data_IF_363889235144
#
_entry.id   IF_363889235144
#
_cell.length_a   1.000
_cell.length_b   1.000
_cell.length_c   1.000
_cell.angle_alpha   90.00
_cell.angle_beta   90.00
_cell.angle_gamma   90.00
#
_symmetry.space_group_name_H-M   'P 1'
#
loop_
_entity.id
_entity.type
_entity.pdbx_description
1 polymer ?
#
# COMPACT_ATOMS: atom_id res chain seq x y z
N UNK A 1 -7.30 -11.14 24.08
CA UNK A 1 -6.56 -10.52 22.60
C UNK A 1 -6.64 -8.99 22.78
N UNK A 2 -5.26 -8.30 22.85
CA UNK A 2 -5.74 -7.08 22.30
C UNK A 2 -6.58 -6.30 20.92
N UNK A 3 -6.91 -5.70 21.41
CA UNK A 3 -7.83 -4.99 19.99
C UNK A 3 -7.00 -4.05 19.27
N UNK A 4 -6.45 -4.76 17.91
CA UNK A 4 -5.66 -4.30 17.24
C UNK A 4 -6.53 -3.56 15.69
N UNK A 5 -5.71 -2.33 15.24
CA UNK A 5 -6.51 -1.47 14.41
C UNK A 5 -5.08 -1.33 13.42
N UNK A 6 -5.35 -1.62 12.15
CA UNK A 6 -4.04 -1.44 11.44
C UNK A 6 -4.57 -0.15 9.97
N UNK A 7 -3.63 0.49 10.21
CA UNK A 7 -3.46 1.83 9.03
C UNK A 7 -2.80 1.61 7.92
N UNK A 8 -2.83 1.15 6.54
CA UNK A 8 -1.85 1.91 5.81
C UNK A 8 -2.30 2.14 4.49
N UNK A 9 -1.50 2.35 3.49
CA UNK A 9 -1.27 2.87 2.43
C UNK A 9 -2.26 2.12 1.65
N UNK A 10 -2.63 2.55 0.56
CA UNK A 10 -3.36 2.54 -1.03
C UNK A 10 -2.73 1.53 -1.85
N UNK A 11 -1.52 1.73 -2.32
CA UNK A 11 -0.62 0.88 -3.26
C UNK A 11 -0.34 0.03 -2.99
N UNK A 12 0.40 -0.97 -3.97
CA UNK A 12 0.71 -2.48 -3.85
C UNK A 12 1.74 -2.56 -2.60
N UNK A 13 2.49 -1.05 -2.10
CA UNK A 13 3.47 -1.88 -1.01
C UNK A 13 2.60 -1.48 0.58
N UNK A 14 1.84 -0.81 0.51
CA UNK A 14 0.78 -0.65 1.57
C UNK A 14 -0.20 -1.90 1.71
N UNK A 15 -0.57 -2.55 0.30
CA UNK A 15 -1.17 -3.84 0.59
C UNK A 15 -1.07 -5.05 0.87
N UNK A 16 0.67 -5.17 0.29
CA UNK A 16 1.31 -6.19 0.48
C UNK A 16 1.54 -6.34 1.94
N UNK A 17 2.35 -5.50 2.40
CA UNK A 17 2.46 -5.17 3.95
C UNK A 17 1.14 -5.59 4.90
N UNK A 18 -0.36 -4.92 4.45
CA UNK A 18 -1.49 -5.74 5.12
C UNK A 18 -1.17 -7.16 5.05
N UNK A 19 -0.98 -7.66 3.71
CA UNK A 19 -1.32 -8.91 3.35
C UNK A 19 -0.33 -9.67 4.44
N UNK A 20 0.68 -9.46 4.35
CA UNK A 20 1.62 -10.20 5.53
C UNK A 20 1.00 -10.19 6.80
N UNK A 21 1.18 -9.23 7.13
CA UNK A 21 0.55 -9.17 8.67
C UNK A 21 -0.43 -10.46 9.17
N UNK A 22 -1.82 -9.90 7.81
CA UNK A 22 -2.53 -10.99 8.14
C UNK A 22 -2.27 -12.33 8.34
N UNK A 23 -1.29 -12.24 7.34
CA UNK A 23 -0.90 -13.68 7.43
C UNK A 23 -0.32 -14.31 8.97
N UNK A 24 0.80 -13.25 9.82
CA UNK A 24 0.98 -13.64 10.61
C UNK A 24 0.20 -13.32 11.42
N UNK A 25 -1.01 -12.64 11.75
CA UNK A 25 -1.80 -12.44 12.68
C UNK A 25 -2.96 -13.74 12.64
N UNK A 26 -2.88 -14.86 11.44
CA UNK A 26 -3.93 -16.11 11.56
C UNK A 26 -2.44 -17.01 11.87
N UNK A 27 -1.18 -17.26 11.91
CA UNK A 27 -0.57 -17.80 12.46
C UNK A 27 -0.34 -18.25 13.97
N UNK A 28 -0.26 -16.51 14.45
CA UNK A 28 -0.69 -16.55 16.14
C UNK A 28 -1.69 -17.29 16.44
N UNK A 29 -2.96 -16.69 15.83
CA UNK A 29 -4.69 -17.15 16.19
C UNK A 29 -4.70 -18.62 16.33
N UNK A 30 -3.88 -19.67 15.25
CA UNK A 30 -4.22 -20.72 14.92
C UNK A 30 -3.09 -21.84 16.10
N UNK A 31 -2.45 -20.77 16.86
CA UNK A 31 -1.67 -21.34 18.29
C UNK A 31 -2.61 -20.73 19.32
N UNK A 32 -2.57 -19.91 19.60
CA UNK A 32 -3.76 -20.04 20.67
C UNK A 32 -5.49 -20.49 20.68
N UNK A 33 -6.02 -20.92 19.51
CA UNK A 33 -7.39 -21.56 19.24
C UNK A 33 -7.37 -23.01 19.32
N UNK A 34 -5.93 -24.01 19.56
CA UNK A 34 -6.18 -25.13 19.77
C UNK A 34 -5.90 -25.43 21.32
N UNK A 35 -6.19 -24.36 22.20
CA UNK A 35 -5.74 -24.28 23.48
C UNK A 35 -7.29 -23.52 23.92
N UNK A 36 -8.24 -23.01 23.42
CA UNK A 36 -9.47 -22.19 24.29
C UNK A 36 -10.08 -21.93 22.84
N UNK A 37 -11.48 -22.02 23.42
CA UNK A 37 -12.96 -21.43 22.57
C UNK A 37 -12.94 -19.91 22.48
N UNK A 38 -12.31 -19.42 21.42
CA UNK A 38 -12.15 -18.02 21.82
C UNK A 38 -12.33 -17.61 20.43
N UNK A 39 -12.94 -16.10 20.52
CA UNK A 39 -13.77 -15.35 19.15
C UNK A 39 -12.03 -15.02 18.64
N UNK A 40 -12.35 -14.99 17.30
CA UNK A 40 -11.57 -14.54 16.47
C UNK A 40 -11.54 -12.99 16.69
N UNK A 41 -11.22 -12.13 17.26
CA UNK A 41 -10.91 -10.80 17.24
C UNK A 41 -10.38 -10.58 15.59
N UNK A 42 -10.78 -10.46 15.06
CA UNK A 42 -10.45 -9.78 13.21
C UNK A 42 -9.97 -7.89 13.81
N UNK A 43 -8.79 -7.97 13.07
CA UNK A 43 -8.25 -6.20 13.12
C UNK A 43 -9.06 -5.43 12.73
N UNK A 44 -9.19 -3.82 13.16
CA UNK A 44 -9.92 -3.42 12.57
C UNK A 44 -8.91 -2.37 11.52
N UNK A 45 -9.01 -2.25 10.16
CA UNK A 45 -8.26 -2.23 8.65
C UNK A 45 -8.68 -0.73 8.76
N UNK A 46 -7.66 0.24 8.23
CA UNK A 46 -8.07 1.31 6.98
C UNK A 46 -6.93 1.16 5.94
N UNK A 47 -7.73 1.87 5.05
CA UNK A 47 -6.53 2.31 4.27
C UNK A 47 -6.80 3.72 4.06
N UNK A 48 -5.64 4.59 3.77
CA UNK A 48 -5.41 5.81 3.95
C UNK A 48 -4.17 6.32 2.69
N UNK A 49 -4.27 7.76 2.81
CA UNK A 49 -3.02 8.52 1.99
C UNK A 49 -2.51 9.34 2.79
N UNK A 50 -0.79 9.67 3.21
CA UNK A 50 -0.35 10.54 3.67
C UNK A 50 -0.82 11.72 3.84
N UNK A 51 -1.56 12.47 2.82
CA UNK A 51 -2.80 13.68 3.45
C UNK A 51 -3.96 13.17 3.93
N UNK A 52 -3.92 12.21 4.48
CA UNK A 52 -5.43 12.13 5.25
C UNK A 52 -5.00 10.87 6.17
N UNK A 53 -4.00 10.96 6.97
CA UNK A 53 -3.29 9.87 8.09
C UNK A 53 -4.20 10.40 9.22
N UNK A 54 -3.89 11.41 9.37
CA UNK A 54 -4.00 12.65 11.08
C UNK A 54 -5.63 12.00 10.93
N UNK A 55 -7.08 12.38 10.22
CA UNK A 55 -8.02 12.24 9.90
C UNK A 55 -8.57 10.63 9.93
N UNK A 56 -7.69 9.95 8.95
CA UNK A 56 -8.12 8.28 9.19
C UNK A 56 -7.51 7.72 11.29
N UNK A 57 -6.87 8.14 11.74
CA UNK A 57 -6.14 7.67 13.13
C UNK A 57 -7.71 8.13 13.99
N UNK A 58 -7.90 10.07 13.88
CA UNK A 58 -8.74 10.27 14.38
C UNK A 58 -10.40 9.58 14.41
N UNK A 59 -10.51 9.27 13.13
CA UNK A 59 -11.48 8.37 12.61
C UNK A 59 -11.73 6.81 13.25
N UNK A 60 -10.30 6.54 13.33
CA UNK A 60 -10.44 4.85 14.07
C UNK A 60 -10.48 4.97 15.66
N UNK A 61 -10.14 5.86 15.90
CA UNK A 61 -10.19 6.18 17.62
C UNK A 61 -11.84 6.43 17.97
N UNK A 62 -12.72 7.26 17.44
CA UNK A 62 -14.33 7.64 17.00
C UNK A 62 -14.52 6.15 17.09
N UNK A 63 -14.38 5.27 15.90
CA UNK A 63 -15.35 4.13 15.95
C UNK A 63 -14.82 3.28 16.89
N UNK A 64 -13.85 3.48 17.75
CA UNK A 64 -13.11 2.53 18.90
C UNK A 64 -14.33 3.35 20.16
N UNK A 65 -15.98 3.16 20.59
CA UNK A 65 -16.52 4.35 20.93
C UNK A 65 -16.56 3.90 22.25
N UNK A 66 -15.22 2.60 23.29
CA UNK A 66 -14.83 2.72 24.17
C UNK A 66 -13.16 3.05 23.93
N UNK A 67 -12.76 4.08 24.77
CA UNK A 67 -10.78 4.40 24.84
C UNK A 67 -10.70 3.15 25.83
N UNK A 68 -11.14 2.86 25.95
CA UNK A 68 -10.52 1.38 26.64
C UNK A 68 -10.08 0.15 25.90
N UNK A 69 -10.68 0.47 24.39
CA UNK A 69 -9.95 -0.71 23.59
C UNK A 69 -9.31 -0.10 22.41
N UNK A 70 -8.54 1.01 22.50
CA UNK A 70 -7.33 1.34 21.78
C UNK A 70 -5.73 0.98 22.35
N UNK A 71 -6.25 -0.52 21.92
CA UNK A 71 -4.64 -1.03 22.70
C UNK A 71 -3.32 -1.17 21.42
N UNK A 72 -3.61 -1.83 20.66
CA UNK A 72 -2.93 -1.56 19.49
C UNK A 72 -2.96 -1.09 18.16
N UNK A 73 -2.05 -0.36 17.38
CA UNK A 73 -2.12 0.27 16.29
C UNK A 73 -1.10 -0.08 15.70
N UNK A 74 -0.94 -0.71 14.50
CA UNK A 74 0.20 -0.60 13.56
C UNK A 74 -0.36 0.11 11.87
N UNK A 75 0.92 0.79 11.99
CA UNK A 75 0.81 2.03 10.84
C UNK A 75 2.01 1.57 9.79
N UNK A 76 1.24 1.08 8.49
CA UNK A 76 1.92 0.74 7.33
C UNK A 76 2.41 1.67 5.98
N UNK A 77 3.66 2.19 6.05
CA UNK A 77 3.88 2.26 4.64
C UNK A 77 3.49 3.87 4.53
N UNK A 78 3.60 4.87 5.48
CA UNK A 78 2.80 5.97 5.58
C UNK A 78 3.78 7.41 6.58
N UNK A 79 4.35 7.90 5.93
CA UNK A 79 5.12 9.34 6.56
C UNK A 79 4.01 9.75 7.62
N UNK A 80 4.33 10.22 8.95
CA UNK A 80 3.77 11.03 9.47
C UNK A 80 4.34 12.06 9.71
N UNK A 81 3.02 13.38 10.52
CA UNK A 81 3.32 14.63 10.44
C UNK A 81 3.77 14.62 12.52
N UNK A 82 3.75 15.59 13.09
CA UNK A 82 3.82 15.80 14.33
C UNK A 82 2.79 15.70 15.05
N UNK A 83 1.33 16.13 14.04
CA UNK A 83 0.02 15.76 14.70
C UNK A 83 -0.61 14.35 14.63
N UNK A 84 -0.21 13.39 13.84
CA UNK A 84 -0.27 12.45 13.72
C UNK A 84 0.18 11.21 14.20
N UNK A 85 1.77 11.56 14.60
CA UNK A 85 2.45 10.80 15.74
C UNK A 85 1.45 10.85 16.94
N UNK A 86 1.61 12.61 17.36
CA UNK A 86 0.31 12.79 18.73
C UNK A 86 -0.72 11.79 18.79
N UNK A 87 -1.62 11.88 18.04
CA UNK A 87 -2.85 11.13 17.94
C UNK A 87 -2.87 9.97 18.00
N UNK A 88 -1.21 9.07 17.36
CA UNK A 88 -1.51 7.56 17.50
C UNK A 88 -1.28 7.19 18.52
N UNK A 89 -0.58 8.24 19.66
CA UNK A 89 0.22 7.85 21.23
C UNK A 89 -1.24 7.82 21.60
N UNK A 90 -2.48 8.02 21.46
CA UNK A 90 -3.47 7.87 21.95
C UNK A 90 -3.96 6.30 22.45
N UNK A 91 -3.12 5.42 21.32
CA UNK A 91 -3.53 3.92 21.46
C UNK A 91 -2.33 3.84 22.43
N UNK A 92 -2.46 2.15 23.42
CA UNK A 92 -1.51 2.01 24.54
C UNK A 92 -0.77 1.20 23.78
N UNK A 93 -0.23 1.10 22.34
CA UNK A 93 0.87 1.19 21.94
C UNK A 93 0.80 1.15 20.36
N UNK A 94 1.49 1.85 19.89
CA UNK A 94 1.51 2.14 18.22
C UNK A 94 3.12 1.53 17.95
N UNK A 95 2.95 0.71 17.13
CA UNK A 95 4.24 0.48 15.77
C UNK A 95 4.24 0.95 14.82
N UNK A 96 5.28 1.67 14.18
CA UNK A 96 4.76 2.39 13.06
C UNK A 96 5.99 2.10 11.54
N UNK A 97 5.75 1.23 10.86
CA UNK A 97 6.59 0.59 9.90
C UNK A 97 6.52 1.56 8.81
N UNK A 98 7.45 1.78 8.41
CA UNK A 98 8.00 3.23 7.20
C UNK A 98 8.81 2.88 6.88
N UNK A 99 9.46 3.59 5.34
CA UNK A 99 10.58 3.53 4.67
C UNK A 99 10.93 4.70 3.55
N UNK A 100 9.52 5.57 3.81
CA UNK A 100 9.98 7.08 3.61
C UNK A 100 10.80 8.11 4.94
N UNK A 101 11.44 9.28 3.73
CA UNK A 101 12.42 9.51 4.84
C UNK A 101 11.08 11.03 5.08
N UNK A 102 10.88 10.90 7.08
CA UNK A 102 10.44 12.03 7.56
C UNK A 102 10.60 12.45 9.09
N UNK A 103 10.81 13.20 9.60
CA UNK A 103 11.10 13.47 10.36
C UNK A 103 10.25 12.97 11.47
N UNK A 104 10.92 12.35 12.75
CA UNK A 104 9.79 12.11 13.99
C UNK A 104 10.59 13.13 15.50
N UNK A 105 9.47 14.26 15.08
CA UNK A 105 9.29 15.32 16.22
C UNK A 105 8.34 14.60 17.20
N UNK A 106 9.39 14.71 18.69
CA UNK A 106 8.87 14.52 19.91
C UNK A 106 8.13 13.07 19.78
N UNK A 107 9.31 11.91 20.03
CA UNK A 107 8.45 10.28 19.88
C UNK A 107 8.22 9.94 21.20
N UNK A 108 6.93 9.74 21.35
CA UNK A 108 6.30 9.31 22.37
C UNK A 108 6.61 8.02 22.79
N UNK A 109 6.75 7.55 24.37
CA UNK A 109 7.21 6.27 24.84
C UNK A 109 6.37 5.72 24.30
N UNK A 110 5.33 5.38 23.64
CA UNK A 110 4.42 4.10 23.56
C UNK A 110 4.48 3.99 21.96
N UNK A 111 5.02 4.73 21.17
CA UNK A 111 5.38 4.95 19.92
C UNK A 111 6.46 4.12 19.57
N UNK A 112 6.66 2.62 18.86
CA UNK A 112 7.61 1.75 18.33
C UNK A 112 7.81 2.14 16.67
N UNK A 113 8.89 3.18 16.44
CA UNK A 113 9.46 3.58 14.99
C UNK A 113 10.37 2.33 14.36
N UNK A 114 9.55 1.63 13.53
CA UNK A 114 10.72 0.80 12.72
C UNK A 114 10.88 1.66 11.25
N UNK A 115 11.48 2.32 11.39
CA UNK A 115 12.06 3.34 10.24
C UNK A 115 13.35 2.91 9.14
N UNK A 116 13.22 2.75 8.05
CA UNK A 116 14.63 2.40 7.49
C UNK A 116 14.18 2.76 5.92
N UNK A 117 14.81 3.95 5.53
CA UNK A 117 15.25 4.80 4.60
C UNK A 117 15.55 4.05 3.20
N UNK A 118 16.55 3.13 3.51
CA UNK A 118 17.72 2.17 2.92
C UNK A 118 16.70 0.86 2.15
N UNK A 119 15.73 1.25 2.68
CA UNK A 119 14.59 -0.64 2.36
C UNK A 119 14.00 0.09 1.43
N UNK A 120 13.89 -0.70 0.02
CA UNK A 120 13.17 -0.50 -1.05
C UNK A 120 11.44 -0.31 -0.87
N UNK A 121 11.06 -1.03 0.28
CA UNK A 121 9.38 -0.88 0.32
C UNK A 121 9.43 -0.77 2.08
N UNK A 122 8.61 -0.99 2.33
CA UNK A 122 7.83 -0.70 3.97
C UNK A 122 7.31 -2.10 3.96
N UNK A 123 6.76 -3.05 3.21
CA UNK A 123 6.13 -4.52 3.06
C UNK A 123 7.16 -5.21 3.90
N UNK A 124 8.94 -5.06 2.69
CA UNK A 124 10.28 -5.30 3.49
C UNK A 124 10.51 -5.46 4.85
N UNK A 125 9.76 -4.51 5.33
CA UNK A 125 10.31 -3.96 6.89
C UNK A 125 8.97 -4.64 7.60
N UNK A 126 7.94 -4.73 7.24
CA UNK A 126 6.84 -5.45 7.76
C UNK A 126 6.88 -6.76 7.78
N UNK A 127 7.67 -7.54 7.15
CA UNK A 127 8.50 -8.84 6.88
C UNK A 127 9.43 -9.29 7.95
N UNK A 128 9.99 -8.55 7.73
CA UNK A 128 11.71 -8.30 8.76
C UNK A 128 10.81 -8.59 10.30
N UNK A 129 9.82 -7.50 10.97
CA UNK A 129 9.41 -7.18 11.74
C UNK A 129 8.30 -8.43 12.48
N UNK A 130 7.34 -8.83 11.16
CA UNK A 130 7.07 -10.10 11.80
C UNK A 130 7.26 -11.76 11.51
N UNK A 131 8.71 -11.04 11.05
CA UNK A 131 9.50 -13.26 10.48
C UNK A 131 8.58 -13.04 9.61
N UNK A 132 7.77 -12.89 8.57
CA UNK A 132 6.84 -13.31 7.18
C UNK A 132 7.33 -12.70 6.08
N UNK A 133 7.54 -13.75 5.36
CA UNK A 133 8.83 -13.16 4.06
C UNK A 133 8.07 -14.05 2.65
N UNK A 134 7.12 -13.58 2.33
CA UNK A 134 6.44 -14.16 1.39
C UNK A 134 5.97 -12.87 0.14
N UNK A 135 6.00 -11.51 0.53
CA UNK A 135 5.52 -11.21 -0.06
C UNK A 135 6.68 -9.40 -0.35
N UNK A 136 8.03 -9.29 0.09
CA UNK A 136 8.88 -8.34 -0.08
C UNK A 136 9.23 -8.33 -0.78
N UNK A 137 10.29 -9.50 -1.31
CA UNK A 137 10.55 -9.32 -2.93
C UNK A 137 9.73 -8.80 -3.98
N UNK A 138 8.52 -9.09 -4.03
CA UNK A 138 7.71 -8.38 -4.62
C UNK A 138 7.06 -6.98 -4.68
N UNK A 139 7.31 -6.37 -3.18
CA UNK A 139 6.85 -5.27 -2.92
C UNK A 139 8.04 -4.85 -3.76
N UNK A 140 9.21 -4.64 -3.23
CA UNK A 140 10.42 -4.14 -3.75
C UNK A 140 10.23 -4.11 -5.31
N UNK A 141 10.12 -4.94 -6.01
CA UNK A 141 9.83 -4.94 -7.30
C UNK A 141 9.06 -3.90 -8.22
N UNK A 142 7.66 -4.00 -7.02
CA UNK A 142 6.77 -2.95 -7.76
C UNK A 142 7.09 -1.38 -7.39
N UNK A 143 7.68 -1.11 -5.83
CA UNK A 143 7.97 0.43 -5.24
C UNK A 143 9.22 0.50 -5.96
N UNK A 144 10.09 -0.22 -6.41
CA UNK A 144 11.14 0.24 -7.33
C UNK A 144 10.83 0.82 -8.71
N UNK A 145 9.84 0.43 -9.30
CA UNK A 145 9.23 0.45 -10.09
C UNK A 145 10.24 -0.91 -11.11
N UNK A 146 11.15 -1.65 -10.86
CA UNK A 146 11.74 -2.87 -11.42
C UNK A 146 11.03 -4.10 -11.34
N UNK A 147 9.89 -4.23 -12.24
CA UNK A 147 9.33 -5.50 -12.20
C UNK A 147 9.94 -6.30 -13.13
N UNK A 148 9.94 -7.50 -11.99
CA UNK A 148 11.12 -8.87 -12.95
C UNK A 148 10.05 -9.93 -12.90
N UNK A 149 9.16 -10.08 -12.60
CA UNK A 149 8.26 -11.06 -12.46
C UNK A 149 6.89 -11.42 -12.89
N UNK A 150 6.27 -12.07 -13.47
CA UNK A 150 5.22 -12.16 -13.58
C UNK A 150 3.98 -11.77 -12.61
N UNK A 151 4.42 -12.18 -11.34
CA UNK A 151 3.89 -11.70 -10.23
C UNK A 151 3.49 -10.26 -9.89
N UNK A 152 4.61 -9.77 -10.14
CA UNK A 152 4.70 -8.38 -9.98
C UNK A 152 3.78 -7.49 -10.76
N UNK A 153 3.95 -7.71 -12.08
CA UNK A 153 3.53 -6.81 -12.89
C UNK A 153 1.67 -7.39 -12.88
N UNK A 154 0.98 -8.54 -12.23
CA UNK A 154 -0.10 -8.77 -12.44
C UNK A 154 -0.79 -8.27 -11.14
N UNK A 155 0.07 -7.93 -10.05
CA UNK A 155 -0.55 -7.33 -8.46
C UNK A 155 -0.49 -5.87 -8.90
N UNK A 156 0.52 -5.74 -9.21
CA UNK A 156 0.63 -4.25 -10.05
C UNK A 156 -0.50 -4.31 -11.17
N UNK A 157 -1.43 -4.56 -11.99
CA UNK A 157 -2.19 -4.37 -12.56
C UNK A 157 -3.54 -4.03 -11.69
N UNK A 158 -3.74 -5.37 -10.83
CA UNK A 158 -5.35 -5.42 -10.30
C UNK A 158 -5.24 -4.65 -8.79
N UNK A 159 -3.96 -3.99 -8.47
CA UNK A 159 -4.17 -3.10 -7.55
C UNK A 159 -4.29 -1.50 -8.25
N UNK A 160 -3.58 -1.47 -9.13
CA UNK A 160 -4.03 -0.26 -10.38
C UNK A 160 -5.41 0.01 -10.94
N UNK A 161 -5.96 -1.41 -10.92
CA UNK A 161 -7.32 -1.68 -11.25
C UNK A 161 -8.34 -0.89 -10.18
N UNK A 162 -7.96 -1.43 -9.15
CA UNK A 162 -9.05 -1.49 -7.96
C UNK A 162 -8.62 0.06 -7.70
N UNK A 163 -7.69 0.93 -7.89
CA UNK A 163 -7.71 2.29 -7.64
C UNK A 163 -8.30 3.51 -8.39
N UNK A 164 -8.01 2.82 -9.72
CA UNK A 164 -9.07 3.45 -11.24
C UNK A 164 -10.66 3.41 -11.09
N UNK A 165 -11.05 2.65 -10.94
CA UNK A 165 -12.66 1.98 -10.91
C UNK A 165 -12.87 2.22 -9.42
N UNK A 166 -12.61 2.32 -8.73
CA UNK A 166 -12.83 2.10 -7.12
C UNK A 166 -12.71 3.73 -5.95
N UNK A 167 -13.49 4.45 -5.54
CA UNK A 167 -13.16 5.30 -4.48
C UNK A 167 -13.35 5.31 -3.36
N UNK A 168 -12.93 6.13 -1.93
CA UNK A 168 -13.20 5.82 -0.80
C UNK A 168 -13.89 4.17 -0.25
N UNK A 169 -14.36 4.27 0.46
CA UNK A 169 -14.91 3.27 1.37
C UNK A 169 -15.41 1.82 0.17
N UNK A 170 -15.71 2.17 -0.84
CA UNK A 170 -15.58 0.60 -1.95
C UNK A 170 -14.23 0.31 -2.46
N UNK A 171 -13.19 1.12 -1.82
CA UNK A 171 -11.71 1.21 -2.87
C UNK A 171 -11.42 0.19 -1.47
N UNK A 172 -11.41 0.52 -0.42
CA UNK A 172 -11.09 0.00 1.21
C UNK A 172 -11.46 -1.41 1.00
N UNK A 173 -12.62 -1.80 0.56
CA UNK A 173 -13.20 -3.05 1.21
C UNK A 173 -12.68 -3.82 -0.31
N UNK A 174 -12.17 -3.87 -1.25
CA UNK A 174 -11.44 -4.16 -2.28
C UNK A 174 -10.53 -4.24 -2.00
N UNK A 175 -9.45 -3.74 -1.76
CA UNK A 175 -8.21 -3.71 -1.30
C UNK A 175 -7.86 -4.61 0.02
N UNK A 176 -8.60 -4.63 1.25
CA UNK A 176 -9.20 -5.52 2.00
C UNK A 176 -9.34 -6.68 1.49
N UNK A 177 -9.84 -7.17 0.64
CA UNK A 177 -10.28 -8.07 -0.07
C UNK A 177 -9.39 -9.48 -0.95
N UNK A 178 -8.53 -8.05 -1.32
CA UNK A 178 -7.22 -8.73 -2.29
C UNK A 178 -6.34 -9.31 -1.71
N UNK A 179 -5.75 -8.30 -0.33
CA UNK A 179 -4.95 -8.07 1.05
C UNK A 179 -5.46 -9.40 1.90
N UNK A 180 -6.63 -10.41 1.96
CA UNK A 180 -7.50 -11.56 2.78
C UNK A 180 -6.55 -12.29 1.69
N UNK A 181 -7.31 -12.36 0.60
CA UNK A 181 -7.26 -13.32 -0.37
C UNK A 181 -5.48 -14.21 -0.74
N UNK A 182 -4.41 -12.97 -0.88
CA UNK A 182 -3.09 -13.06 -0.67
C UNK A 182 -2.52 -14.01 0.44
N UNK A 183 -3.46 -13.39 1.72
CA UNK A 183 -2.97 -13.90 3.07
C UNK A 183 -3.48 -15.27 3.21
N UNK A 184 -4.55 -15.37 2.74
CA UNK A 184 -4.68 -16.55 3.09
C UNK A 184 -5.08 -17.66 2.48
N UNK A 185 -5.03 -17.55 1.17
CA UNK A 185 -5.10 -18.42 -0.25
C UNK A 185 -3.64 -18.60 -0.87
N UNK A 186 -2.74 -17.88 -0.54
CA UNK A 186 -1.28 -17.84 -1.95
C UNK A 186 -1.40 -16.69 -2.53
N UNK A 187 -0.10 -16.66 -2.90
CA UNK A 187 -0.20 -15.61 -4.06
C UNK A 187 -0.59 -16.37 -5.18
N UNK A 188 -0.91 -17.30 -5.78
CA UNK A 188 -1.58 -18.31 -6.67
C UNK A 188 -2.62 -17.71 -7.16
N UNK A 189 -3.48 -17.02 -5.90
CA UNK A 189 -5.04 -16.36 -6.45
C UNK A 189 -5.04 -15.44 -7.50
N UNK A 190 -3.80 -14.56 -7.74
CA UNK A 190 -3.77 -13.84 -8.57
C UNK A 190 -4.21 -14.42 -10.05
N UNK A 191 -4.11 -15.45 -10.40
CA UNK A 191 -4.62 -16.14 -11.44
C UNK A 191 -6.28 -16.97 -10.91
N UNK A 192 -6.79 -16.48 -10.61
CA UNK A 192 -7.82 -16.63 -10.28
C UNK A 192 -9.07 -16.06 -11.24
N UNK A 193 -10.28 -16.65 -11.99
CA UNK A 193 -10.57 -16.03 -12.81
C UNK A 193 -11.00 -14.35 -12.63
N UNK A 194 -11.71 -14.33 -11.45
CA UNK A 194 -11.93 -12.85 -10.95
C UNK A 194 -10.85 -12.05 -11.25
N UNK A 195 -9.72 -11.85 -10.79
CA UNK A 195 -8.59 -11.64 -10.96
C UNK A 195 -7.87 -10.88 -12.11
N UNK A 196 -7.95 -12.48 -12.99
CA UNK A 196 -7.70 -12.20 -14.67
C UNK A 196 -8.48 -11.34 -15.28
N UNK A 197 -10.00 -11.00 -15.19
CA UNK A 197 -10.62 -10.43 -15.89
C UNK A 197 -10.46 -9.02 -15.39
N UNK A 198 -10.02 -8.52 -14.09
CA UNK A 198 -9.30 -7.28 -13.74
C UNK A 198 -8.48 -7.03 -14.72
N UNK A 199 -7.54 -7.56 -14.83
CA UNK A 199 -6.21 -7.47 -15.54
C UNK A 199 -6.72 -7.20 -16.95
N UNK A 200 -7.19 -7.92 -17.63
CA UNK A 200 -7.64 -7.84 -19.19
C UNK A 200 -8.91 -6.12 -19.66
N UNK A 201 -9.17 -6.29 -18.59
CA UNK A 201 -10.17 -4.88 -18.79
C UNK A 201 -9.27 -3.66 -18.19
N UNK A 202 -7.99 -3.82 -17.31
CA UNK A 202 -6.86 -2.62 -17.08
C UNK A 202 -5.78 -2.52 -18.14
N UNK A 203 -5.95 -3.84 -18.61
CA UNK A 203 -4.84 -3.44 -19.81
C UNK A 203 -5.32 -3.14 -21.32
N UNK A 204 -6.99 -3.12 -21.36
CA UNK A 204 -7.68 -2.46 -22.60
C UNK A 204 -7.30 -0.77 -21.96
N UNK A 205 -7.40 -0.50 -21.07
CA UNK A 205 -7.33 0.91 -20.42
C UNK A 205 -6.22 1.42 -20.63
N UNK A 206 -5.04 0.60 -20.03
CA UNK A 206 -3.88 1.57 -20.60
C UNK A 206 -3.48 1.54 -22.01
N UNK A 207 -4.15 0.96 -23.01
CA UNK A 207 -3.70 1.16 -24.31
C UNK A 207 -4.68 2.08 -25.08
N UNK A 208 -6.06 2.95 -24.39
CA UNK A 208 -6.60 4.08 -24.55
C UNK A 208 -5.66 5.32 -23.59
N UNK A 209 -5.07 5.03 -23.00
CA UNK A 209 -3.69 5.46 -22.30
C UNK A 209 -2.95 5.95 -23.30
N UNK A 210 -2.33 5.08 -24.03
CA UNK A 210 -1.30 4.95 -24.76
C UNK A 210 -2.07 5.92 -25.77
N UNK A 211 -2.70 5.63 -26.47
CA UNK A 211 -3.30 6.96 -27.14
C UNK A 211 -3.34 8.18 -26.81
N UNK A 212 -3.59 8.80 -25.49
CA UNK A 212 -3.96 9.85 -24.85
C UNK A 212 -2.19 10.56 -24.95
N UNK A 213 -1.56 9.39 -24.37
CA UNK A 213 0.23 10.07 -24.54
C UNK A 213 0.34 10.39 -25.73
N UNK A 214 0.52 9.60 -26.86
CA UNK A 214 0.64 9.89 -28.49
C UNK A 214 0.29 11.01 -29.06
N UNK A 215 -1.35 11.23 -28.41
CA UNK A 215 -1.90 12.60 -28.93
C UNK A 215 -1.47 13.81 -27.58
N UNK A 216 -1.10 13.75 -27.01
CA UNK A 216 -0.62 14.89 -26.36
C UNK A 216 0.78 15.41 -25.45
N UNK A 217 1.70 14.46 -26.18
CA UNK A 217 2.67 14.41 -25.42
C UNK A 217 3.45 15.64 -26.46
N UNK A 218 3.75 16.67 -25.47
CA UNK A 218 4.52 17.83 -26.36
C UNK A 218 6.41 17.71 -25.42
N UNK A 219 7.40 17.84 -26.36
CA UNK A 219 8.45 17.62 -25.84
C UNK A 219 9.18 19.60 -25.80
N UNK A 220 9.63 19.63 -24.58
CA UNK A 220 10.32 20.95 -24.11
C UNK A 220 11.64 20.83 -23.91
N UNK A 221 12.25 22.01 -24.39
CA UNK A 221 13.77 21.54 -23.79
C UNK A 221 13.79 23.08 -23.10
N UNK A 222 13.63 22.87 -21.69
CA UNK A 222 14.39 23.79 -20.26
C UNK A 222 15.70 24.03 -20.25
N UNK A 223 16.55 24.68 -20.03
CA UNK A 223 18.11 25.14 -19.82
C UNK A 223 18.42 23.66 -21.04
N UNK A 224 19.01 23.03 -19.84
CA UNK A 224 20.06 21.99 -20.60
C UNK A 224 19.01 20.34 -20.83
N UNK A 225 17.88 20.66 -20.06
CA UNK A 225 16.90 19.56 -19.58
C UNK A 225 15.59 19.55 -21.22
N UNK A 226 15.35 17.96 -21.10
CA UNK A 226 14.49 17.55 -21.61
C UNK A 226 13.25 16.75 -21.58
N UNK A 227 12.36 18.07 -21.30
CA UNK A 227 11.04 17.23 -20.45
C UNK A 227 10.01 16.96 -21.62
N UNK A 228 9.32 15.82 -21.16
CA UNK A 228 8.03 15.39 -21.86
C UNK A 228 6.83 15.35 -20.91
N UNK A 229 5.71 16.23 -21.25
CA UNK A 229 4.93 17.05 -20.98
C UNK A 229 3.31 15.77 -21.62
N UNK A 230 2.61 15.19 -20.79
CA UNK A 230 1.39 15.07 -20.89
C UNK A 230 0.24 15.50 -20.33
N UNK A 231 -0.70 15.89 -20.75
CA UNK A 231 -1.70 16.46 -20.19
C UNK A 231 -2.99 15.66 -21.03
N UNK A 232 -3.92 15.38 -19.37
CA UNK A 232 -5.29 14.55 -19.49
C UNK A 232 -5.85 15.62 -18.51
N UNK A 233 -7.65 15.49 -18.99
CA UNK A 233 -8.67 15.48 -18.12
C UNK A 233 -8.47 13.86 -17.32
N UNK A 234 -8.12 13.22 -17.29
CA UNK A 234 -8.65 11.41 -17.37
C UNK A 234 -7.00 11.30 -16.20
N UNK A 235 -7.28 10.49 -14.88
CA UNK A 235 -6.02 10.30 -14.27
C UNK A 235 -5.37 9.03 -15.14
N UNK A 236 -4.07 9.28 -14.99
CA UNK A 236 -2.66 8.57 -15.35
C UNK A 236 -2.16 8.10 -14.93
N UNK A 237 -1.72 6.83 -14.89
CA UNK A 237 -1.08 5.76 -13.99
C UNK A 237 0.20 6.51 -14.73
N UNK A 238 1.33 7.19 -13.41
CA UNK A 238 2.60 7.48 -13.23
C UNK A 238 3.40 6.37 -13.94
N UNK A 239 3.66 5.27 -13.42
CA UNK A 239 4.40 4.23 -13.73
C UNK A 239 4.22 4.01 -15.75
N UNK A 240 3.24 4.13 -15.80
CA UNK A 240 2.82 3.59 -17.25
C UNK A 240 3.07 4.34 -17.85
N UNK A 241 3.07 5.99 -17.79
CA UNK A 241 3.52 7.20 -18.32
C UNK A 241 5.51 6.90 -18.23
N UNK A 242 5.64 6.86 -17.14
CA UNK A 242 6.86 6.68 -17.34
C UNK A 242 8.09 5.59 -18.56
N UNK A 243 6.98 4.44 -18.15
CA UNK A 243 7.51 3.11 -18.52
C UNK A 243 7.79 3.44 -20.45
N UNK A 244 5.99 4.17 -20.98
CA UNK A 244 6.21 4.07 -22.49
C UNK A 244 7.32 5.78 -22.60
N UNK A 245 7.76 6.63 -22.35
CA UNK A 245 8.70 7.60 -22.21
C UNK A 245 9.57 7.00 -22.10
N UNK A 246 10.35 6.09 -21.46
CA UNK A 246 11.73 5.63 -21.39
C UNK A 246 11.87 4.53 -22.75
N UNK A 247 10.90 4.00 -23.54
CA UNK A 247 10.59 3.59 -24.78
C UNK A 247 10.66 4.34 -25.90
N UNK A 248 10.44 5.82 -25.41
CA UNK A 248 9.81 6.90 -26.68
C UNK A 248 11.55 7.13 -27.36
N UNK A 249 11.16 6.92 -29.19
CA UNK A 249 11.93 7.34 -30.03
C UNK A 249 13.18 8.52 -29.61
N UNK A 250 12.38 9.49 -28.56
CA UNK A 250 13.08 10.78 -28.30
C UNK A 250 13.61 10.51 -26.97
N UNK A 251 13.76 9.40 -26.15
CA UNK A 251 14.45 9.21 -24.91
C UNK A 251 15.87 9.44 -25.51
N UNK A 252 16.57 9.69 -24.37
CA UNK A 252 16.10 10.08 -22.66
C UNK A 252 15.77 11.39 -22.43
N UNK A 253 14.87 11.11 -21.70
CA UNK A 253 14.05 12.32 -20.77
C UNK A 253 14.66 12.58 -19.48
N UNK A 254 14.73 13.97 -19.20
CA UNK A 254 15.38 14.12 -17.77
C UNK A 254 13.74 13.92 -17.18
N UNK A 255 13.69 12.74 -16.59
CA UNK A 255 11.99 12.70 -15.88
C UNK A 255 12.55 13.09 -14.18
#
# INVERSE_FOLDING_TARGET
MEKTTVITHMDADGVLSLATFLKYNRSIVKEEDTQKNHYTIRPSIYFTSPVNLLNTILISILNNRNVNNLDLLYVFDLSGTRESIISASIYKKTVWIDHHYWEIVNKPENIEFYIDHTSNSACRLVSKYFSVYDFDDLADEIDTNNIKTDYGERIRTIISYLRDENRGKSLSEKLYKFAEDLAYTGIDIIYDTYYESMIDLYKKRLMEIDEIIASSLNIYRVADLKVAVVTSDKSLPVYHIYNKLMDHKDAPFDL
#
